data_IF_271825391382
#
_entry.id   IF_271825391382
#
_cell.length_a   1.000
_cell.length_b   1.000
_cell.length_c   1.000
_cell.angle_alpha   90.00
_cell.angle_beta   90.00
_cell.angle_gamma   90.00
#
_symmetry.space_group_name_H-M   'P 1'
#
loop_
_entity.id
_entity.type
_entity.pdbx_description
1 polymer ?
#
# COMPACT_ATOMS: atom_id res chain seq x y z
N UNK A 1 77.11 3.11 -11.76
CA UNK A 1 76.30 2.29 -10.39
C UNK A 1 74.97 2.92 -10.69
N UNK A 2 74.30 2.44 -10.90
CA UNK A 2 73.32 1.48 -11.92
C UNK A 2 73.81 0.33 -10.88
N UNK A 3 72.80 -0.70 -11.07
CA UNK A 3 71.77 -1.12 -12.10
C UNK A 3 70.36 -1.44 -11.39
N UNK A 4 69.42 -1.15 -12.39
CA UNK A 4 68.02 -1.60 -12.26
C UNK A 4 68.60 -3.36 -12.66
N UNK A 5 67.09 -4.43 -12.87
CA UNK A 5 66.09 -4.69 -12.49
C UNK A 5 65.53 -5.96 -11.90
N UNK A 6 64.45 -6.14 -12.03
CA UNK A 6 63.49 -7.55 -12.39
C UNK A 6 62.45 -7.91 -11.09
N UNK A 7 60.96 -8.06 -12.10
CA UNK A 7 59.92 -8.39 -11.70
C UNK A 7 60.02 -9.90 -12.39
N UNK A 8 59.18 -10.88 -11.28
CA UNK A 8 58.73 -12.06 -11.62
C UNK A 8 57.05 -12.08 -11.30
N UNK A 9 56.68 -12.34 -12.20
CA UNK A 9 55.39 -12.61 -12.26
C UNK A 9 54.66 -14.11 -11.91
N UNK A 10 54.04 -14.95 -10.97
CA UNK A 10 53.37 -15.83 -11.56
C UNK A 10 51.86 -16.28 -11.59
N UNK A 11 51.83 -16.33 -12.68
CA UNK A 11 50.31 -16.17 -13.12
C UNK A 11 50.38 -18.33 -13.31
N UNK A 12 49.15 -18.54 -12.22
CA UNK A 12 49.17 -19.95 -12.67
C UNK A 12 47.35 -19.85 -12.04
N UNK A 13 46.66 -19.79 -13.72
CA UNK A 13 44.97 -20.58 -13.61
C UNK A 13 45.07 -21.84 -13.77
N UNK A 14 43.88 -22.69 -12.61
CA UNK A 14 42.88 -22.44 -12.93
C UNK A 14 41.71 -23.18 -11.68
N UNK A 15 40.37 -22.60 -12.03
CA UNK A 15 39.29 -24.05 -11.58
C UNK A 15 39.67 -24.53 -10.21
N UNK A 16 38.79 -23.63 -8.50
CA UNK A 16 38.31 -24.89 -7.71
C UNK A 16 36.83 -24.35 -7.67
N UNK A 17 35.76 -24.28 -8.32
CA UNK A 17 34.63 -24.04 -8.02
C UNK A 17 33.69 -24.02 -6.92
N UNK A 18 33.73 -23.20 -5.70
CA UNK A 18 32.87 -23.03 -4.66
C UNK A 18 32.00 -21.60 -4.53
N UNK A 19 30.98 -21.43 -5.78
CA UNK A 19 29.96 -20.41 -4.94
C UNK A 19 29.46 -20.53 -3.89
N UNK A 20 29.63 -19.63 -3.31
CA UNK A 20 28.72 -19.24 -2.05
C UNK A 20 27.57 -19.37 -2.19
N UNK A 21 26.60 -20.19 -2.79
CA UNK A 21 25.16 -19.84 -2.89
C UNK A 21 23.99 -20.25 -1.89
N UNK A 22 24.33 -18.27 -1.58
CA UNK A 22 23.63 -18.02 -0.09
C UNK A 22 21.67 -17.62 -0.74
N UNK A 23 21.71 -19.31 -1.34
CA UNK A 23 20.25 -19.42 -1.64
C UNK A 23 19.54 -19.13 0.03
N UNK A 24 19.13 -17.92 0.27
CA UNK A 24 18.01 -18.02 1.26
C UNK A 24 16.82 -18.54 0.19
N UNK A 25 16.67 -20.01 1.28
CA UNK A 25 14.96 -20.59 0.77
C UNK A 25 14.08 -20.19 0.93
N UNK A 26 13.62 -18.91 0.43
CA UNK A 26 12.22 -18.02 0.50
C UNK A 26 11.74 -18.80 0.26
N UNK A 27 10.77 -19.93 1.54
CA UNK A 27 9.89 -20.37 1.57
C UNK A 27 8.40 -19.93 1.33
N UNK A 28 7.94 -20.17 0.24
CA UNK A 28 6.69 -19.27 0.21
C UNK A 28 5.93 -18.67 1.00
N UNK A 29 5.54 -20.03 1.96
CA UNK A 29 4.53 -19.90 2.95
C UNK A 29 4.71 -18.85 3.91
N UNK A 30 3.81 -17.97 4.13
CA UNK A 30 3.66 -16.72 5.05
C UNK A 30 4.45 -15.22 5.05
N UNK A 31 4.28 -14.49 3.32
CA UNK A 31 4.37 -13.46 3.49
C UNK A 31 3.01 -12.86 4.76
N UNK A 32 3.93 -12.52 5.72
CA UNK A 32 2.59 -11.91 6.70
C UNK A 32 2.49 -10.60 6.22
N UNK A 33 1.03 -10.35 6.11
CA UNK A 33 1.01 -8.82 5.30
C UNK A 33 0.82 -7.99 6.93
N UNK A 34 1.88 -6.95 6.68
CA UNK A 34 1.72 -6.36 7.99
C UNK A 34 0.90 -5.21 7.86
N UNK A 35 -0.09 -5.25 8.96
CA UNK A 35 -0.78 -4.08 8.80
C UNK A 35 -0.64 -2.71 8.25
N UNK A 36 -1.36 -1.87 7.55
CA UNK A 36 -1.21 -0.48 7.17
C UNK A 36 -2.01 0.17 6.86
N UNK A 37 -2.01 1.64 6.77
CA UNK A 37 -3.11 2.56 6.50
C UNK A 37 -2.62 2.85 5.13
N UNK A 38 -3.88 2.35 4.14
CA UNK A 38 -3.34 2.99 2.88
C UNK A 38 -4.58 4.01 2.37
N UNK A 39 -4.15 5.24 2.20
CA UNK A 39 -4.57 6.44 1.72
C UNK A 39 -4.74 6.64 0.12
N UNK A 40 -6.15 6.70 0.00
CA UNK A 40 -6.65 6.89 -1.42
C UNK A 40 -7.36 8.07 -1.42
N UNK A 41 -6.23 9.12 -2.28
CA UNK A 41 -6.67 10.48 -2.51
C UNK A 41 -6.36 11.27 -3.63
N UNK A 42 -7.37 11.49 -4.04
CA UNK A 42 -7.60 12.39 -5.57
C UNK A 42 -7.10 13.61 -5.70
N UNK A 43 -6.85 14.25 -4.74
CA UNK A 43 -6.01 16.02 -5.17
C UNK A 43 -4.33 15.89 -4.47
N UNK A 44 -4.07 14.74 -3.84
CA UNK A 44 -2.68 14.49 -2.79
C UNK A 44 -2.86 16.13 -1.69
N UNK A 45 -3.68 16.33 -1.49
CA UNK A 45 -3.88 17.49 -0.47
C UNK A 45 -4.26 17.13 0.96
N UNK A 46 -3.99 18.40 1.81
CA UNK A 46 -3.73 17.79 3.32
C UNK A 46 -2.17 17.14 3.66
N UNK A 47 -2.50 17.17 5.05
CA UNK A 47 -1.26 16.30 5.93
C UNK A 47 -1.99 14.71 6.17
N UNK A 48 -1.42 13.85 5.38
CA UNK A 48 -1.82 12.42 4.77
C UNK A 48 -0.69 11.96 6.05
N UNK A 49 -0.12 12.06 6.58
CA UNK A 49 1.40 11.75 7.97
C UNK A 49 0.29 11.94 9.24
N UNK A 50 -0.90 13.37 9.52
CA UNK A 50 -1.15 14.09 10.22
C UNK A 50 -2.46 12.71 10.49
N UNK A 51 -3.26 12.87 9.54
CA UNK A 51 -4.34 11.81 9.38
C UNK A 51 -4.30 10.19 9.84
N UNK A 52 -2.98 10.14 9.24
CA UNK A 52 -2.49 8.90 9.84
C UNK A 52 -2.34 8.56 11.22
N UNK A 53 -1.52 9.81 11.33
CA UNK A 53 -1.22 9.51 13.21
C UNK A 53 -2.54 9.49 14.31
N UNK A 54 -3.15 9.98 13.94
CA UNK A 54 -4.75 10.28 14.55
C UNK A 54 -5.44 8.84 14.30
N UNK A 55 -5.28 8.35 12.69
CA UNK A 55 -6.00 7.11 13.14
C UNK A 55 -5.47 5.52 13.97
N UNK A 56 -3.96 5.83 13.86
CA UNK A 56 -3.06 4.97 14.83
C UNK A 56 -3.51 5.26 16.27
N UNK A 57 -3.37 6.55 16.90
CA UNK A 57 -4.03 7.08 18.11
C UNK A 57 -5.64 6.28 18.44
N UNK A 58 -6.30 6.46 17.58
CA UNK A 58 -7.44 5.82 17.76
C UNK A 58 -7.08 4.21 17.81
N UNK A 59 -6.47 3.74 16.68
CA UNK A 59 -6.90 2.45 16.95
C UNK A 59 -6.06 1.71 18.28
N UNK A 60 -5.06 2.25 18.69
CA UNK A 60 -4.11 2.28 19.94
C UNK A 60 -5.24 2.34 20.89
N UNK A 61 -5.88 3.10 21.29
CA UNK A 61 -6.93 2.99 22.56
C UNK A 61 -8.22 2.26 22.09
N UNK A 62 -8.82 2.03 20.66
CA UNK A 62 -9.68 0.69 20.95
C UNK A 62 -9.11 -0.70 21.22
N UNK A 63 -7.81 -0.88 20.70
CA UNK A 63 -7.06 -2.26 21.17
C UNK A 63 -7.02 -1.98 22.59
N UNK A 64 -6.41 -1.27 22.97
CA UNK A 64 -6.10 -1.39 24.50
C UNK A 64 -7.63 -1.41 25.44
N UNK A 65 -9.00 -1.31 25.16
CA UNK A 65 -10.06 -0.64 25.38
C UNK A 65 -10.57 -2.26 25.48
N UNK A 66 -10.65 -2.70 23.89
CA UNK A 66 -10.95 -4.35 23.30
C UNK A 66 -10.18 -5.45 24.35
N UNK A 67 -9.22 -5.11 24.64
CA UNK A 67 -8.20 -6.36 25.20
C UNK A 67 -8.07 -6.14 26.69
N UNK A 68 -8.82 -5.10 27.08
CA UNK A 68 -8.80 -4.62 28.34
C UNK A 68 -7.65 -5.00 29.18
N UNK A 69 -6.65 -4.30 28.70
CA UNK A 69 -5.17 -4.67 28.84
C UNK A 69 -5.00 -3.34 30.42
N UNK A 70 -4.31 -3.93 31.17
CA UNK A 70 -3.48 -2.74 32.03
C UNK A 70 -2.88 -1.84 31.40
N UNK A 71 -2.65 -0.48 31.58
CA UNK A 71 -1.71 0.29 31.00
C UNK A 71 -0.21 -0.16 31.87
N UNK A 72 0.69 -0.22 30.20
CA UNK A 72 2.50 -0.42 30.77
C UNK A 72 1.84 -2.28 30.49
N UNK A 73 0.88 -2.35 30.02
CA UNK A 73 0.83 -4.03 30.11
C UNK A 73 2.21 -4.42 28.82
N UNK A 74 2.96 -5.56 29.00
CA UNK A 74 4.25 -6.55 28.58
C UNK A 74 3.70 -6.53 26.98
N UNK A 75 2.46 -7.30 26.92
CA UNK A 75 1.99 -7.77 26.07
C UNK A 75 1.15 -6.67 24.76
N UNK A 76 1.12 -5.64 25.24
CA UNK A 76 0.26 -4.82 24.86
C UNK A 76 1.20 -4.19 23.35
N UNK A 77 0.64 -4.27 21.97
CA UNK A 77 1.05 -3.71 20.87
C UNK A 77 1.25 -2.48 20.85
N UNK A 78 2.09 -2.18 20.57
CA UNK A 78 2.24 -0.19 19.87
C UNK A 78 1.92 -0.16 18.51
N UNK A 79 0.98 0.83 18.64
CA UNK A 79 0.63 0.94 17.17
C UNK A 79 1.34 2.49 16.54
N UNK A 80 2.40 1.96 15.92
CA UNK A 80 2.77 3.36 15.26
C UNK A 80 3.30 2.99 13.79
N UNK A 81 4.14 4.20 13.20
CA UNK A 81 4.59 4.29 12.03
C UNK A 81 5.41 3.08 11.33
N UNK A 82 6.35 2.47 12.36
CA UNK A 82 7.18 1.00 11.97
C UNK A 82 5.83 -0.21 11.54
N UNK A 83 4.91 0.13 12.88
CA UNK A 83 4.28 -1.27 13.04
C UNK A 83 2.73 -0.97 12.24
N UNK A 84 2.54 -0.09 12.06
CA UNK A 84 1.33 0.36 11.09
C UNK A 84 1.69 1.49 10.23
N UNK A 85 2.91 0.95 9.12
CA UNK A 85 2.81 2.45 7.72
C UNK A 85 2.03 2.73 7.29
N UNK A 86 1.72 4.50 6.80
CA UNK A 86 1.02 4.82 5.98
C UNK A 86 1.32 4.58 4.59
N UNK A 87 0.75 4.11 3.37
CA UNK A 87 0.88 4.02 2.06
C UNK A 87 -0.13 4.61 1.43
N UNK A 88 0.78 5.94 0.61
CA UNK A 88 -0.05 6.62 -0.45
C UNK A 88 -0.64 5.67 -2.00
N UNK A 89 -1.58 5.81 -1.73
CA UNK A 89 -2.25 4.81 -2.92
C UNK A 89 -1.87 5.39 -4.62
N UNK A 90 -1.10 5.07 -5.18
CA UNK A 90 -0.83 5.45 -6.48
C UNK A 90 -2.26 5.14 -7.44
N UNK A 91 -3.04 6.34 -7.40
CA UNK A 91 -4.03 6.47 -7.72
C UNK A 91 -4.52 7.65 -9.04
N UNK A 92 -5.97 7.29 -9.74
CA UNK A 92 -6.01 8.46 -10.69
C UNK A 92 -6.06 10.11 -10.25
N UNK A 93 -6.04 10.98 -10.38
CA UNK A 93 -6.07 12.39 -9.57
C UNK A 93 -7.36 13.02 -10.33
N UNK A 94 -8.36 13.72 -9.52
CA UNK A 94 -9.07 14.76 -10.25
C UNK A 94 -8.87 16.05 -10.77
N UNK A 95 -9.06 16.18 -11.81
CA UNK A 95 -8.66 17.45 -12.48
C UNK A 95 -9.90 18.45 -12.01
N UNK A 96 -10.09 18.68 -10.79
CA UNK A 96 -11.00 19.56 -10.33
C UNK A 96 -11.58 19.21 -8.74
N UNK A 97 -11.95 20.02 -7.91
CA UNK A 97 -11.92 20.05 -6.18
C UNK A 97 -13.22 19.69 -6.22
N UNK A 98 -14.31 19.67 -6.89
CA UNK A 98 -15.72 18.97 -6.71
C UNK A 98 -15.87 17.61 -6.85
N UNK A 99 -15.39 16.49 -7.67
CA UNK A 99 -15.18 15.22 -7.69
C UNK A 99 -14.58 14.08 -6.59
N UNK A 100 -14.57 14.69 -5.83
CA UNK A 100 -13.80 13.64 -4.24
C UNK A 100 -14.33 12.82 -4.58
N UNK A 101 -15.85 13.23 -3.75
CA UNK A 101 -16.60 11.77 -3.70
C UNK A 101 -16.87 11.19 -5.12
N UNK A 102 -16.44 11.08 -6.20
CA UNK A 102 -17.20 10.03 -6.80
C UNK A 102 -15.70 9.38 -6.85
N UNK A 103 -14.86 10.19 -7.10
CA UNK A 103 -13.51 9.10 -6.82
C UNK A 103 -13.36 8.49 -5.69
N UNK A 104 -13.81 8.52 -5.02
CA UNK A 104 -13.79 8.00 -3.24
C UNK A 104 -14.71 6.85 -3.93
N UNK A 105 -16.04 6.94 -4.09
CA UNK A 105 -16.80 5.63 -5.38
C UNK A 105 -16.31 4.84 -5.90
N UNK A 106 -15.31 5.37 -6.90
CA UNK A 106 -14.73 4.32 -7.47
C UNK A 106 -13.67 3.45 -7.17
N UNK A 107 -12.81 4.33 -6.08
CA UNK A 107 -11.73 3.83 -5.28
C UNK A 107 -12.48 2.20 -4.77
N UNK A 108 -13.46 2.34 -4.19
CA UNK A 108 -13.58 1.85 -3.31
C UNK A 108 -14.58 0.50 -4.40
N UNK A 109 -15.15 0.67 -5.30
CA UNK A 109 -15.64 -0.38 -6.49
C UNK A 109 -14.38 -1.29 -7.09
N UNK A 110 -13.50 -0.44 -7.47
CA UNK A 110 -11.90 -0.48 -7.90
C UNK A 110 -11.26 -1.42 -6.81
N UNK A 111 -11.65 -1.20 -5.42
CA UNK A 111 -10.64 -2.14 -4.45
C UNK A 111 -11.08 -3.36 -3.98
N UNK A 112 -13.25 -3.30 -4.07
CA UNK A 112 -13.66 -4.53 -4.14
C UNK A 112 -13.77 -5.45 -4.94
N UNK A 113 -13.62 -4.79 -6.39
CA UNK A 113 -13.56 -5.84 -7.72
C UNK A 113 -12.07 -6.28 -7.85
N UNK A 114 -10.65 -5.71 -7.35
CA UNK A 114 -9.19 -6.22 -7.45
C UNK A 114 -9.07 -6.74 -6.44
N UNK A 115 -9.40 -6.52 -4.96
CA UNK A 115 -8.68 -7.31 -3.77
C UNK A 115 -8.40 -8.36 -3.79
N UNK A 116 -7.40 -9.16 -3.26
CA UNK A 116 -7.09 -10.48 -3.24
C UNK A 116 -6.20 -10.72 -2.06
N UNK A 117 -6.51 -11.44 -1.23
CA UNK A 117 -5.18 -12.16 -0.15
C UNK A 117 -4.01 -12.28 -0.75
N UNK A 118 -3.62 -12.83 -2.18
CA UNK A 118 -2.16 -12.65 -2.87
C UNK A 118 -2.06 -11.91 -3.22
N UNK A 119 -2.35 -10.53 -2.81
CA UNK A 119 -2.10 -8.71 -3.92
C UNK A 119 -0.72 -8.55 -2.37
N UNK A 120 -0.12 -7.64 -2.62
CA UNK A 120 0.69 -7.04 -1.86
C UNK A 120 0.39 -5.37 -1.75
N UNK A 121 -0.55 -5.21 -0.46
CA UNK A 121 -1.26 -3.82 -0.10
C UNK A 121 0.19 -2.88 0.34
N UNK A 122 1.22 -3.52 0.17
CA UNK A 122 2.32 -2.71 1.24
C UNK A 122 2.99 -1.71 -0.41
N UNK A 123 2.76 -1.88 -1.33
CA UNK A 123 3.30 -1.52 -2.76
C UNK A 123 1.40 -0.20 -3.22
N UNK A 124 2.72 0.96 -3.29
CA UNK A 124 2.02 2.33 -3.71
C UNK A 124 1.39 1.72 -4.98
N UNK A 125 1.78 1.18 -6.49
CA UNK A 125 1.72 0.75 -7.35
C UNK A 125 0.71 -0.12 -7.66
N UNK A 126 0.60 -0.96 -6.84
CA UNK A 126 -0.42 -1.75 -6.51
C UNK A 126 -2.55 -1.09 -7.08
N UNK A 127 -1.98 -0.08 -6.77
CA UNK A 127 -3.81 0.68 -7.10
C UNK A 127 -3.69 1.42 -8.34
N UNK A 128 -2.55 1.54 -9.10
CA UNK A 128 -2.52 2.71 -10.28
C UNK A 128 -3.23 1.92 -11.68
N UNK A 129 -3.77 0.64 -11.50
CA UNK A 129 -3.79 0.19 -13.09
C UNK A 129 -5.42 -0.35 -12.24
N UNK A 130 -6.00 -0.55 -10.82
CA UNK A 130 -7.41 -0.82 -10.69
C UNK A 130 -8.46 0.19 -11.23
N UNK A 131 -7.98 1.17 -11.54
CA UNK A 131 -9.00 2.34 -11.98
C UNK A 131 -8.57 2.71 -13.70
N UNK A 132 -10.05 2.12 -14.37
CA UNK A 132 -9.98 2.72 -15.72
C UNK A 132 -9.77 3.88 -15.61
N UNK A 133 -9.24 4.49 -16.48
CA UNK A 133 -8.59 6.15 -16.90
C UNK A 133 -10.40 6.95 -17.59
N UNK A 134 -10.98 5.99 -18.11
CA UNK A 134 -11.87 6.46 -18.87
C UNK A 134 -13.41 6.40 -18.19
N UNK A 135 -13.28 5.68 -16.64
CA UNK A 135 -14.62 5.54 -15.96
C UNK A 135 -15.31 7.16 -15.11
N UNK A 136 -14.15 8.24 -15.08
CA UNK A 136 -14.29 9.29 -14.38
C UNK A 136 -14.94 10.36 -14.91
N UNK A 137 -15.42 11.14 -13.95
CA UNK A 137 -16.24 12.32 -14.38
C UNK A 137 -18.17 12.21 -14.77
N UNK A 138 -18.75 12.62 -15.65
CA UNK A 138 -19.60 12.83 -15.94
C UNK A 138 -20.64 11.33 -16.12
N UNK A 139 -19.84 10.48 -16.67
CA UNK A 139 -20.68 8.80 -16.90
C UNK A 139 -20.69 8.53 -15.28
N UNK A 140 -19.78 8.50 -14.40
CA UNK A 140 -20.29 8.01 -13.34
C UNK A 140 -21.11 8.74 -12.13
N UNK A 141 -21.63 9.94 -12.36
CA UNK A 141 -22.35 11.04 -11.94
C UNK A 141 -23.85 10.30 -12.54
N UNK A 142 -23.99 10.32 -14.13
CA UNK A 142 -24.88 9.41 -14.50
C UNK A 142 -25.46 7.89 -14.15
N UNK A 143 -24.57 7.56 -13.80
CA UNK A 143 -24.56 5.68 -13.36
C UNK A 143 -25.45 5.73 -11.62
N UNK A 144 -24.86 7.03 -10.76
CA UNK A 144 -25.42 7.23 -9.60
C UNK A 144 -26.82 7.21 -9.66
N UNK A 145 -26.75 8.55 -10.30
CA UNK A 145 -28.37 9.13 -10.75
C UNK A 145 -29.42 7.53 -11.36
N UNK A 146 -28.97 7.09 -12.25
CA UNK A 146 -29.49 5.96 -13.26
C UNK A 146 -30.02 4.91 -12.24
N UNK A 147 -29.26 4.60 -10.80
CA UNK A 147 -29.53 3.46 -9.75
C UNK A 147 -30.34 4.38 -9.12
N UNK A 148 -30.06 5.54 -8.76
CA UNK A 148 -31.17 5.77 -7.63
C UNK A 148 -32.81 6.17 -8.17
N UNK A 149 -32.63 6.44 -9.27
CA UNK A 149 -33.65 6.54 -10.10
C UNK A 149 -34.61 4.71 -9.93
N UNK A 150 -33.87 4.10 -10.08
CA UNK A 150 -34.39 2.89 -10.26
C UNK A 150 -34.26 1.91 -8.72
N UNK A 151 -34.51 2.31 -7.84
CA UNK A 151 -33.97 1.57 -6.36
C UNK A 151 -34.37 2.53 -5.59
N UNK A 152 -34.40 3.85 -5.58
CA UNK A 152 -34.46 4.63 -3.99
C UNK A 152 -36.04 5.52 -4.64
N UNK A 153 -36.16 5.82 -5.80
CA UNK A 153 -37.64 6.66 -6.32
C UNK A 153 -38.73 6.16 -6.53
N UNK A 154 -39.89 6.09 -5.67
CA UNK A 154 -40.93 4.99 -6.04
C UNK A 154 -41.89 5.31 -7.76
N UNK A 155 -41.61 4.33 -8.62
CA UNK A 155 -42.65 4.86 -9.14
C UNK A 155 -43.93 5.13 -8.97
N UNK A 156 -44.76 6.51 -9.74
CA UNK A 156 -45.96 6.45 -9.63
C UNK A 156 -46.71 5.48 -10.57
N UNK A 157 -47.57 4.16 -9.85
CA UNK A 157 -48.52 3.42 -10.65
C UNK A 157 -49.83 4.43 -11.16
#
# INVERSE_FOLDING_TARGET
MEVLDEADEVIIDNDNHRKIDNETTTNPKNRSQTPAIIMFDSLRSGSKNRVAATLREFLQLEYDHKKTLPVGSLARKVFNIDTIPNIEAAVPQQPNYFDCGLYILQYMESFFAHRSPTINFQSSTTFANWCEKNLMGSSKRKQIFDIINQHVIPKEV
#
